data_IF_953055293427
#
_entry.id   IF_953055293427
#
_cell.length_a   1.000
_cell.length_b   1.000
_cell.length_c   1.000
_cell.angle_alpha   90.00
_cell.angle_beta   90.00
_cell.angle_gamma   90.00
#
_symmetry.space_group_name_H-M   'P 1'
#
loop_
_entity.id
_entity.type
_entity.pdbx_description
1 polymer ?
#
# COMPACT_ATOMS: atom_id res chain seq x y z
N UNK A 1 -46.86 -9.73 -13.46
CA UNK A 1 -45.67 -10.12 -13.41
C UNK A 1 -44.79 -10.43 -12.03
N UNK A 2 -44.53 -11.26 -11.49
CA UNK A 2 -44.04 -11.51 -10.53
C UNK A 2 -42.42 -11.45 -10.76
N UNK A 3 -41.94 -10.65 -9.63
CA UNK A 3 -40.47 -10.29 -10.02
C UNK A 3 -39.34 -11.76 -9.47
N UNK A 4 -38.72 -12.46 -10.58
CA UNK A 4 -38.09 -13.49 -10.62
C UNK A 4 -36.46 -12.77 -10.00
N UNK A 5 -36.47 -12.30 -8.75
CA UNK A 5 -35.48 -12.47 -7.59
C UNK A 5 -34.68 -13.88 -7.88
N UNK A 6 -33.76 -13.58 -8.49
CA UNK A 6 -32.78 -15.86 -8.47
C UNK A 6 -31.81 -15.74 -7.12
N UNK A 7 -31.31 -14.22 -6.50
CA UNK A 7 -30.98 -14.47 -4.99
C UNK A 7 -30.99 -14.06 -4.31
N UNK A 8 -31.09 -14.37 -2.95
CA UNK A 8 -31.06 -13.99 -1.31
C UNK A 8 -30.49 -13.05 -0.93
N UNK A 9 -29.39 -12.32 -2.04
CA UNK A 9 -28.74 -10.99 -1.98
C UNK A 9 -28.72 -9.69 -2.42
N UNK A 10 -29.80 -10.27 -3.75
CA UNK A 10 -30.69 -9.16 -3.72
C UNK A 10 -31.72 -8.60 -2.90
N UNK A 11 -32.54 -9.23 -2.13
CA UNK A 11 -33.28 -8.87 -1.06
C UNK A 11 -32.79 -7.61 -0.02
N UNK A 12 -31.33 -7.82 0.02
CA UNK A 12 -30.97 -7.50 1.45
C UNK A 12 -29.63 -6.44 1.13
N UNK A 13 -29.33 -5.30 1.37
CA UNK A 13 -28.59 -4.28 2.11
C UNK A 13 -27.14 -5.30 2.52
N UNK A 14 -25.89 -5.00 2.07
CA UNK A 14 -24.85 -5.49 2.19
C UNK A 14 -24.23 -4.69 3.56
N UNK A 15 -23.88 -5.21 4.95
CA UNK A 15 -23.03 -4.99 5.87
C UNK A 15 -21.79 -4.93 6.18
N UNK A 16 -21.17 -3.47 6.25
CA UNK A 16 -19.76 -3.68 5.96
C UNK A 16 -19.33 -3.20 7.63
N UNK A 17 -18.23 -4.11 8.61
CA UNK A 17 -17.55 -3.11 9.70
C UNK A 17 -15.87 -2.78 8.91
N UNK A 18 -15.79 -1.71 9.20
CA UNK A 18 -14.86 -1.21 8.62
C UNK A 18 -13.54 -0.66 9.72
N UNK A 19 -12.51 -0.99 9.91
CA UNK A 19 -11.50 -0.37 11.25
C UNK A 19 -10.42 0.23 10.41
N UNK A 20 -9.68 0.93 11.40
CA UNK A 20 -8.32 1.44 11.12
C UNK A 20 -7.10 0.23 11.00
N UNK A 21 -6.22 0.94 11.05
CA UNK A 21 -4.84 -0.10 11.66
C UNK A 21 -4.92 -1.24 12.65
N UNK A 22 -4.20 -2.43 12.68
CA UNK A 22 -4.45 -3.46 13.54
C UNK A 22 -2.42 -3.34 13.32
N UNK A 23 -2.22 -2.39 14.71
CA UNK A 23 -0.82 -3.12 15.08
C UNK A 23 -1.08 -3.99 16.63
N UNK A 24 -0.97 -5.43 16.13
CA UNK A 24 -0.99 -6.84 17.44
C UNK A 24 0.14 -7.62 18.11
N UNK A 25 0.53 -6.32 19.04
CA UNK A 25 1.54 -7.19 19.37
C UNK A 25 1.25 -8.08 20.59
N UNK A 26 -0.02 -8.23 21.61
CA UNK A 26 -0.14 -9.61 21.81
C UNK A 26 -1.67 -10.33 21.63
N UNK A 27 -1.70 -11.54 21.61
CA UNK A 27 -2.75 -12.36 21.42
C UNK A 27 -4.08 -11.85 21.89
N UNK A 28 -5.06 -11.88 21.32
CA UNK A 28 -6.81 -11.35 21.40
C UNK A 28 -7.52 -12.17 21.81
N UNK A 29 -7.63 -13.34 21.47
CA UNK A 29 -8.62 -14.67 21.93
C UNK A 29 -8.64 -14.84 23.65
N UNK A 30 -7.68 -14.42 24.36
CA UNK A 30 -7.36 -15.07 25.55
C UNK A 30 -8.09 -13.94 26.47
N UNK A 31 -8.55 -12.61 25.76
CA UNK A 31 -9.48 -11.89 26.45
C UNK A 31 -10.72 -12.09 26.42
N UNK A 32 -11.61 -11.76 27.63
CA UNK A 32 -13.22 -11.83 28.19
C UNK A 32 -14.06 -11.28 28.45
N UNK A 33 -13.53 -9.91 28.57
CA UNK A 33 -14.20 -8.81 29.22
C UNK A 33 -15.31 -8.25 28.34
N UNK A 34 -16.55 -8.00 29.18
CA UNK A 34 -17.74 -7.76 28.14
C UNK A 34 -17.44 -6.61 27.38
N UNK A 35 -17.24 -5.90 27.59
CA UNK A 35 -16.90 -4.46 26.47
C UNK A 35 -15.96 -4.98 25.18
N UNK A 36 -14.98 -5.96 25.67
CA UNK A 36 -13.73 -6.17 24.17
C UNK A 36 -14.78 -6.97 23.92
N UNK A 37 -15.71 -8.07 23.86
CA UNK A 37 -16.45 -9.06 23.43
C UNK A 37 -17.78 -7.73 22.75
N UNK A 38 -18.01 -7.02 23.14
CA UNK A 38 -19.44 -6.68 22.47
C UNK A 38 -18.63 -5.82 21.14
N UNK A 39 -17.36 -5.23 21.16
CA UNK A 39 -16.84 -4.76 19.91
C UNK A 39 -16.51 -5.82 18.97
N UNK A 40 -15.91 -7.03 19.29
CA UNK A 40 -16.13 -7.94 18.23
C UNK A 40 -17.47 -8.38 17.70
N UNK A 41 -18.26 -8.77 18.58
CA UNK A 41 -19.79 -8.60 18.50
C UNK A 41 -20.23 -7.88 17.44
N UNK A 42 -19.93 -6.43 17.45
CA UNK A 42 -20.02 -5.43 16.25
C UNK A 42 -19.52 -5.86 15.03
N UNK A 43 -18.36 -6.43 15.20
CA UNK A 43 -17.41 -6.79 13.79
C UNK A 43 -18.31 -7.99 13.31
N UNK A 44 -18.17 -8.87 14.10
CA UNK A 44 -18.86 -9.90 13.23
C UNK A 44 -20.29 -9.92 12.91
N UNK A 45 -20.73 -8.65 13.67
CA UNK A 45 -22.65 -8.84 13.25
C UNK A 45 -22.97 -7.99 11.44
N UNK A 46 -21.58 -7.83 10.69
CA UNK A 46 -21.87 -7.25 9.22
C UNK A 46 -21.48 -8.78 8.27
N UNK A 47 -22.00 -8.42 7.20
CA UNK A 47 -21.91 -9.51 6.27
C UNK A 47 -20.13 -9.53 5.76
N UNK A 48 -19.57 -8.19 5.57
CA UNK A 48 -17.97 -8.63 5.64
C UNK A 48 -17.51 -7.27 6.60
N UNK A 49 -16.70 -7.84 7.12
CA UNK A 49 -15.40 -6.94 7.83
C UNK A 49 -13.75 -6.70 7.36
N UNK A 50 -13.47 -5.51 7.72
CA UNK A 50 -11.89 -4.95 6.98
C UNK A 50 -11.01 -4.75 8.14
N UNK A 51 -9.77 -4.60 8.16
CA UNK A 51 -9.37 -3.98 8.84
C UNK A 51 -7.77 -4.00 8.21
N UNK A 52 -6.72 -2.89 8.14
CA UNK A 52 -5.86 -2.38 7.55
C UNK A 52 -4.41 -3.10 8.58
N UNK A 53 -3.85 -3.99 8.26
CA UNK A 53 -3.09 -5.16 8.57
C UNK A 53 -1.60 -4.04 8.20
N UNK A 54 -1.28 -3.73 9.29
CA UNK A 54 -0.35 -2.61 9.73
C UNK A 54 1.03 -2.89 9.35
N UNK A 55 1.32 -4.37 10.06
CA UNK A 55 2.73 -5.27 10.19
C UNK A 55 2.76 -6.66 9.37
N UNK A 56 3.54 -6.98 9.15
CA UNK A 56 4.30 -7.98 8.03
C UNK A 56 3.83 -9.06 9.43
N UNK A 57 3.69 -9.93 9.05
CA UNK A 57 2.83 -11.08 9.12
C UNK A 57 4.24 -12.24 9.35
N UNK A 58 5.34 -12.75 10.23
CA UNK A 58 6.75 -13.74 10.09
C UNK A 58 7.67 -13.52 11.01
N UNK A 59 8.65 -14.43 11.21
CA UNK A 59 8.94 -15.13 12.47
C UNK A 59 10.64 -14.32 12.68
N UNK A 60 10.68 -12.92 11.92
CA UNK A 60 12.07 -12.74 12.05
C UNK A 60 13.04 -13.56 10.78
N UNK A 61 12.68 -14.20 9.89
CA UNK A 61 13.28 -15.12 9.04
C UNK A 61 14.42 -14.38 7.95
N UNK A 62 14.12 -12.83 8.12
CA UNK A 62 14.71 -11.98 7.36
C UNK A 62 15.28 -10.60 7.77
N UNK A 63 16.49 -9.82 7.63
CA UNK A 63 16.63 -8.50 7.87
C UNK A 63 15.77 -7.44 7.74
N UNK A 64 15.51 -6.24 8.22
CA UNK A 64 15.03 -5.36 8.38
C UNK A 64 15.47 -4.44 7.02
N UNK A 65 14.65 -3.66 6.42
CA UNK A 65 14.66 -2.96 4.98
C UNK A 65 15.83 -1.58 5.50
N UNK A 66 16.63 -1.27 4.87
CA UNK A 66 17.82 -0.35 5.31
C UNK A 66 16.55 1.09 5.84
N UNK A 67 15.30 1.72 5.35
CA UNK A 67 14.82 2.80 5.90
C UNK A 67 13.11 2.20 6.29
N UNK A 68 12.79 1.71 7.79
CA UNK A 68 11.98 1.05 8.21
C UNK A 68 10.52 2.44 8.20
N UNK A 69 11.06 3.69 7.73
CA UNK A 69 9.54 4.80 8.04
C UNK A 69 9.46 5.26 9.38
N UNK A 70 10.26 4.78 10.39
CA UNK A 70 10.42 4.56 12.08
C UNK A 70 10.47 3.37 12.60
N UNK A 71 9.77 2.39 12.98
CA UNK A 71 9.80 1.60 13.64
C UNK A 71 9.49 0.04 12.43
N UNK A 72 10.63 -1.00 13.01
CA UNK A 72 9.93 -1.97 12.43
C UNK A 72 8.66 -2.94 12.51
N UNK A 73 7.75 -2.90 12.10
CA UNK A 73 6.45 -3.79 11.79
C UNK A 73 6.35 -4.92 11.59
N UNK A 74 6.25 -6.36 13.09
CA UNK A 74 6.33 -7.44 12.96
C UNK A 74 5.30 -7.60 13.71
N UNK A 75 4.73 -8.69 13.47
CA UNK A 75 3.51 -9.50 14.07
C UNK A 75 3.61 -11.05 13.65
N UNK A 76 3.22 -11.76 15.26
CA UNK A 76 3.75 -12.95 14.66
C UNK A 76 2.42 -14.29 14.23
N UNK A 77 3.51 -14.80 12.94
CA UNK A 77 2.10 -15.26 12.13
C UNK A 77 0.94 -15.57 12.74
N UNK A 78 1.08 -16.39 14.39
CA UNK A 78 -0.20 -17.09 14.74
C UNK A 78 -1.58 -16.15 14.79
N UNK A 79 -1.23 -14.74 15.35
CA UNK A 79 -2.00 -14.03 15.19
C UNK A 79 -3.13 -13.62 14.15
N UNK A 80 -2.44 -14.11 12.88
CA UNK A 80 -3.77 -13.86 11.82
C UNK A 80 -4.85 -14.78 12.29
N UNK A 81 -4.59 -15.98 13.09
CA UNK A 81 -5.98 -17.01 13.78
C UNK A 81 -6.51 -15.86 14.92
N UNK A 82 -5.96 -14.71 15.15
CA UNK A 82 -6.63 -13.75 16.35
C UNK A 82 -7.61 -12.59 15.33
N UNK A 83 -6.96 -12.34 14.43
CA UNK A 83 -7.66 -11.19 14.05
C UNK A 83 -8.84 -12.30 12.83
N UNK A 84 -9.08 -13.40 12.02
CA UNK A 84 -10.31 -14.18 11.80
C UNK A 84 -11.27 -14.52 13.43
N UNK A 85 -10.78 -14.50 14.73
CA UNK A 85 -11.42 -14.73 15.51
C UNK A 85 -12.25 -13.31 15.93
N UNK A 86 -11.45 -12.17 16.12
CA UNK A 86 -11.98 -10.92 16.01
C UNK A 86 -13.49 -10.66 14.66
N UNK A 87 -13.20 -11.40 13.96
CA UNK A 87 -14.26 -11.59 12.81
C UNK A 87 -13.66 -10.43 11.31
N UNK A 88 -12.83 -10.76 11.20
CA UNK A 88 -12.28 -10.15 10.32
C UNK A 88 -12.11 -11.02 9.12
N UNK A 89 -12.52 -10.41 8.04
CA UNK A 89 -12.73 -11.70 6.53
C UNK A 89 -11.91 -11.38 5.49
N UNK A 90 -11.00 -9.89 5.62
CA UNK A 90 -10.03 -9.68 4.21
C UNK A 90 -9.51 -8.44 4.91
N UNK A 91 -8.10 -8.17 4.72
CA UNK A 91 -7.24 -7.57 5.11
C UNK A 91 -6.55 -6.09 3.87
N UNK A 92 -6.42 -5.23 4.29
CA UNK A 92 -5.63 -4.55 3.74
C UNK A 92 -3.78 -4.57 4.10
N UNK A 93 -2.94 -4.76 2.91
CA UNK A 93 -1.43 -4.81 3.58
C UNK A 93 -0.82 -3.48 2.75
N UNK A 94 -1.32 -2.83 1.77
CA UNK A 94 -0.59 -1.49 1.22
C UNK A 94 -0.82 -0.36 2.61
N UNK A 95 0.21 -0.54 2.90
CA UNK A 95 0.74 0.73 3.89
C UNK A 95 2.35 1.27 3.98
N UNK A 96 2.61 2.11 4.68
CA UNK A 96 4.19 2.27 5.22
C UNK A 96 4.63 1.56 5.55
N UNK A 97 4.25 0.46 6.44
CA UNK A 97 5.03 -0.65 6.90
C UNK A 97 5.28 -1.90 6.28
N UNK A 98 4.50 -2.13 5.01
CA UNK A 98 4.70 -3.14 4.04
C UNK A 98 5.44 -3.68 3.70
N UNK A 99 6.99 -2.96 3.51
CA UNK A 99 8.43 -3.21 3.08
C UNK A 99 9.15 -2.69 4.46
N UNK A 100 8.89 -3.03 5.44
CA UNK A 100 9.68 -2.72 6.45
C UNK A 100 11.19 -4.23 6.68
N UNK A 101 11.02 -5.33 5.95
CA UNK A 101 11.49 -6.35 6.11
C UNK A 101 11.96 -6.62 4.48
N UNK A 102 11.99 -5.62 3.31
CA UNK A 102 12.43 -5.41 2.52
C UNK A 102 11.18 -6.49 0.99
N UNK A 103 11.63 -6.81 0.01
CA UNK A 103 10.82 -8.03 -0.73
C UNK A 103 10.34 -8.75 0.10
N UNK A 104 11.57 -9.82 0.63
CA UNK A 104 11.38 -11.12 1.32
C UNK A 104 10.30 -11.18 2.35
N UNK A 105 10.09 -9.90 3.15
CA UNK A 105 9.52 -9.89 4.15
C UNK A 105 8.29 -9.41 3.64
N UNK A 106 7.96 -8.71 2.48
CA UNK A 106 6.42 -8.86 1.83
C UNK A 106 6.35 -10.38 1.51
N UNK A 107 7.09 -11.08 0.86
CA UNK A 107 6.78 -12.74 0.19
C UNK A 107 6.24 -13.78 1.27
N UNK A 108 6.95 -13.47 2.54
CA UNK A 108 6.97 -13.90 3.67
C UNK A 108 5.42 -13.91 4.25
N UNK A 109 5.32 -12.79 4.72
CA UNK A 109 4.08 -12.00 4.95
C UNK A 109 2.90 -12.46 3.86
N UNK A 110 2.85 -12.78 2.51
CA UNK A 110 1.93 -12.86 1.96
C UNK A 110 1.89 -14.75 2.25
N UNK A 111 2.92 -14.99 2.12
CA UNK A 111 2.86 -16.99 2.30
C UNK A 111 1.77 -17.21 3.71
N UNK A 112 2.34 -16.17 4.70
CA UNK A 112 1.71 -16.52 5.98
C UNK A 112 0.01 -15.98 6.28
N UNK A 113 -0.26 -15.23 5.23
CA UNK A 113 -1.55 -14.91 5.31
C UNK A 113 -2.38 -15.90 4.20
N UNK A 114 -1.54 -16.57 3.44
CA UNK A 114 -1.81 -17.36 2.52
C UNK A 114 -2.30 -19.15 3.39
N UNK A 115 -1.21 -18.73 4.12
CA UNK A 115 -0.84 -19.82 4.94
C UNK A 115 -2.10 -20.39 6.01
N UNK A 116 -2.84 -18.90 6.72
CA UNK A 116 -3.88 -19.05 7.35
C UNK A 116 -4.96 -18.91 6.89
N UNK A 117 -5.21 -18.73 5.29
CA UNK A 117 -6.44 -18.38 4.43
C UNK A 117 -7.45 -17.44 4.82
N UNK A 118 -6.24 -15.88 5.24
CA UNK A 118 -6.80 -14.45 5.77
C UNK A 118 -6.85 -14.06 4.28
N UNK A 119 -7.80 -13.83 3.89
CA UNK A 119 -7.57 -12.76 1.74
C UNK A 119 -7.36 -11.45 2.34
N UNK A 120 -6.75 -10.99 1.73
CA UNK A 120 -5.46 -9.68 1.64
C UNK A 120 -5.68 -9.17 0.30
N UNK A 121 -5.38 -7.66 0.23
CA UNK A 121 -5.43 -6.76 -0.98
C UNK A 121 -3.93 -5.81 -0.83
N UNK A 122 -2.83 -5.19 -1.61
CA UNK A 122 -2.72 -4.40 -1.86
C UNK A 122 -1.01 -4.74 -1.69
N UNK A 123 -0.16 -5.76 -1.22
CA UNK A 123 1.31 -6.15 -1.21
C UNK A 123 1.20 -7.59 -2.90
N UNK A 124 2.02 -8.05 -3.16
CA UNK A 124 2.20 -8.69 -3.74
C UNK A 124 3.67 -9.09 -4.42
N UNK A 125 3.69 -10.14 -5.27
CA UNK A 125 5.33 -10.71 -5.61
C UNK A 125 5.78 -9.79 -6.82
N UNK A 126 4.56 -8.83 -7.48
CA UNK A 126 4.94 -8.05 -8.49
C UNK A 126 3.49 -6.66 -8.76
N UNK A 127 3.73 -6.09 -9.37
CA UNK A 127 2.99 -4.69 -9.13
C UNK A 127 1.55 -5.75 -9.63
N UNK A 128 1.05 -6.49 -11.01
CA UNK A 128 0.06 -6.71 -10.71
C UNK A 128 -0.48 -7.43 -9.66
N UNK A 129 -0.06 -8.52 -9.53
CA UNK A 129 -0.36 -9.20 -8.33
C UNK A 129 -0.92 -8.27 -6.51
N UNK A 130 0.13 -7.30 -6.70
CA UNK A 130 -0.19 -6.06 -5.48
C UNK A 130 -1.59 -5.00 -5.91
N UNK A 131 -1.65 -4.60 -6.80
CA UNK A 131 -2.71 -3.62 -7.67
C UNK A 131 -4.08 -5.14 -7.41
N UNK A 132 -3.70 -5.99 -7.78
CA UNK A 132 -5.01 -6.95 -8.23
C UNK A 132 -6.02 -7.01 -7.03
N UNK A 133 -7.51 -6.53 -7.65
CA UNK A 133 -8.44 -7.11 -6.66
C UNK A 133 -8.49 -7.90 -5.78
N UNK A 134 -8.76 -8.27 -4.44
CA UNK A 134 -9.17 -9.52 -3.85
C UNK A 134 -10.91 -8.95 -3.52
N UNK A 135 -11.28 -10.49 -4.09
CA UNK A 135 -12.74 -11.17 -3.78
C UNK A 135 -12.74 -11.89 -3.11
N UNK A 136 -14.04 -11.44 -2.11
CA UNK A 136 -14.93 -12.35 -1.24
C UNK A 136 -15.70 -12.59 -1.58
N UNK A 137 -16.44 -13.84 -1.67
CA UNK A 137 -17.94 -14.30 -1.54
C UNK A 137 -18.59 -14.32 -0.41
N UNK A 138 -19.71 -13.88 0.18
CA UNK A 138 -20.69 -13.64 1.09
C UNK A 138 -22.24 -13.91 1.09
N UNK A 139 -22.87 -14.86 1.83
CA UNK A 139 -24.45 -14.95 1.56
C UNK A 139 -25.18 -13.47 0.84
N UNK A 140 -24.46 -12.08 1.42
CA UNK A 140 -25.07 -10.92 0.83
C UNK A 140 -24.44 -10.74 -0.69
N UNK A 141 -23.77 -10.87 -1.18
CA UNK A 141 -22.87 -10.88 -2.26
C UNK A 141 -21.19 -11.18 -2.20
N UNK A 142 -21.05 -10.65 -3.57
CA UNK A 142 -19.56 -10.15 -3.56
C UNK A 142 -18.86 -9.01 -3.40
N UNK A 143 -17.73 -8.81 -2.48
CA UNK A 143 -16.96 -8.00 -2.47
C UNK A 143 -15.56 -7.89 -2.92
N UNK A 144 -15.32 -6.82 -3.38
CA UNK A 144 -13.45 -6.48 -3.77
C UNK A 144 -12.79 -5.55 -3.13
N UNK A 145 -11.79 -6.18 -2.39
CA UNK A 145 -11.10 -5.16 -1.64
C UNK A 145 -9.62 -4.74 -2.64
N UNK A 146 -9.62 -3.01 -2.96
CA UNK A 146 -8.22 -3.04 -3.24
C UNK A 146 -7.43 -2.13 -2.48
N UNK A 147 -6.45 -2.38 -2.42
CA UNK A 147 -5.38 -2.20 -1.13
C UNK A 147 -4.46 -0.62 -2.24
N UNK A 148 -4.30 0.22 -1.74
CA UNK A 148 -2.94 0.92 -2.01
C UNK A 148 -2.34 2.19 -0.63
N UNK A 149 -1.36 2.49 -1.30
CA UNK A 149 -0.82 3.36 -0.38
C UNK A 149 0.43 4.71 -0.87
N UNK A 150 0.34 5.93 -0.29
CA UNK A 150 1.01 6.94 -0.98
C UNK A 150 2.84 7.19 -0.40
N UNK A 151 2.14 6.14 0.65
CA UNK A 151 3.61 6.34 1.93
C UNK A 151 4.70 5.23 1.63
N UNK A 152 6.01 5.17 2.03
CA UNK A 152 6.68 4.43 2.06
C UNK A 152 7.96 4.35 1.78
N UNK A 153 8.83 3.68 1.80
CA UNK A 153 10.31 3.81 1.15
C UNK A 153 10.47 3.56 -0.30
N UNK A 154 11.17 4.55 -1.48
CA UNK A 154 11.10 4.73 -2.56
C UNK A 154 10.95 2.93 -3.40
N UNK A 155 12.07 2.51 -2.86
CA UNK A 155 12.76 0.94 -3.07
C UNK A 155 11.73 -0.07 -2.61
N UNK A 156 10.31 0.13 -2.00
CA UNK A 156 9.50 -0.65 -1.34
C UNK A 156 8.15 -1.12 -2.58
N UNK A 157 7.77 -0.24 -3.28
CA UNK A 157 7.31 -0.16 -4.54
C UNK A 157 6.98 -1.64 -5.06
N UNK A 158 5.80 -2.13 -5.48
CA UNK A 158 5.71 -3.34 -6.76
C UNK A 158 6.30 -2.83 -7.51
N UNK A 159 6.88 -3.68 -8.50
CA UNK A 159 7.43 -3.08 -9.72
C UNK A 159 6.68 -4.79 -11.07
N UNK A 160 7.20 -4.32 -11.83
CA UNK A 160 6.24 -4.75 -12.88
C UNK A 160 7.42 -5.88 -13.11
N UNK A 161 6.64 -6.90 -13.66
CA UNK A 161 7.08 -8.17 -14.52
C UNK A 161 7.88 -7.98 -15.70
N UNK A 162 8.47 -8.57 -16.56
CA UNK A 162 9.13 -8.98 -18.04
C UNK A 162 9.19 -10.32 -18.00
N UNK A 163 8.92 -10.71 -19.51
CA UNK A 163 8.98 -12.02 -20.06
C UNK A 163 10.54 -12.72 -19.28
N UNK A 164 11.44 -11.64 -19.13
CA UNK A 164 13.00 -12.70 -18.63
C UNK A 164 13.27 -11.81 -17.21
N UNK A 165 12.67 -11.30 -16.33
CA UNK A 165 12.89 -10.53 -15.56
C UNK A 165 11.06 -10.82 -14.71
N UNK A 166 11.52 -11.21 -13.01
CA UNK A 166 10.77 -11.22 -12.27
C UNK A 166 9.81 -9.69 -11.66
N UNK A 167 9.09 -9.78 -11.05
CA UNK A 167 8.63 -8.51 -10.76
C UNK A 167 8.90 -8.21 -9.37
N UNK A 168 9.12 -7.06 -8.90
CA UNK A 168 9.56 -6.62 -7.51
C UNK A 168 8.60 -6.64 -6.84
N UNK A 169 8.69 -7.60 -5.41
CA UNK A 169 7.47 -7.50 -4.13
C UNK A 169 7.94 -6.14 -3.81
N UNK A 170 6.86 -5.87 -3.12
CA UNK A 170 6.42 -4.91 -2.89
C UNK A 170 4.86 -4.14 -2.64
N UNK A 171 4.01 -3.21 -2.03
CA UNK A 171 2.82 -2.80 -1.64
C UNK A 171 2.63 -2.20 -3.11
N UNK A 172 1.56 -2.13 -3.48
CA UNK A 172 0.84 -1.16 -4.45
C UNK A 172 0.93 0.28 -4.12
N UNK A 173 2.05 0.95 -4.97
CA UNK A 173 1.58 2.39 -5.00
C UNK A 173 0.62 3.11 -5.21
N UNK A 174 0.45 4.66 -4.80
CA UNK A 174 -0.19 5.48 -5.47
C UNK A 174 0.61 6.15 -6.23
N UNK A 175 0.74 6.42 -7.17
CA UNK A 175 1.58 7.86 -7.94
C UNK A 175 1.00 8.89 -7.71
N UNK A 176 2.05 10.13 -6.85
CA UNK A 176 1.03 11.72 -7.39
C UNK A 176 2.27 12.11 -7.57
N UNK A 177 2.07 13.31 -7.97
CA UNK A 177 3.71 14.79 -8.60
C UNK A 177 2.59 16.07 -7.58
N UNK A 178 3.84 16.56 -6.86
CA UNK A 178 3.25 18.17 -6.39
C UNK A 178 3.86 19.41 -6.88
N UNK A 179 3.32 19.95 -7.56
CA UNK A 179 3.25 21.05 -8.05
C UNK A 179 2.86 22.15 -7.43
N UNK A 180 4.43 23.23 -7.23
CA UNK A 180 4.31 24.68 -6.63
C UNK A 180 4.15 25.87 -7.76
N UNK A 181 2.82 26.32 -7.49
CA UNK A 181 2.67 27.47 -8.13
C UNK A 181 3.49 28.76 -6.98
N UNK A 182 4.28 29.58 -8.05
CA UNK A 182 4.80 30.85 -7.58
C UNK A 182 4.62 31.70 -8.37
N UNK A 183 5.28 33.16 -8.27
CA UNK A 183 5.23 34.39 -8.46
C UNK A 183 6.52 34.70 -9.63
N UNK A 184 6.51 35.33 -10.53
CA UNK A 184 7.62 35.46 -11.56
C UNK A 184 8.90 35.76 -10.67
N UNK A 185 8.59 36.35 -9.74
CA UNK A 185 9.92 36.72 -8.59
C UNK A 185 10.08 36.14 -8.52
N UNK A 186 9.60 35.47 -7.49
CA UNK A 186 9.89 33.22 -6.88
C UNK A 186 11.00 33.00 -8.01
N UNK A 187 10.37 32.58 -9.01
CA UNK A 187 10.85 31.54 -9.79
C UNK A 187 12.08 32.56 -10.52
N UNK A 188 12.63 33.37 -10.84
CA UNK A 188 13.59 33.99 -10.78
C UNK A 188 14.44 33.83 -9.84
N UNK A 189 14.03 33.91 -8.48
CA UNK A 189 15.10 33.88 -7.26
C UNK A 189 15.33 32.45 -7.15
N UNK A 190 14.59 31.19 -7.52
CA UNK A 190 14.64 29.70 -7.18
C UNK A 190 15.91 29.18 -8.73
N UNK A 191 15.66 30.23 -9.88
CA UNK A 191 16.45 29.68 -10.58
C UNK A 191 18.37 30.41 -10.11
N UNK A 192 18.01 31.64 -9.72
CA UNK A 192 19.33 32.08 -8.92
C UNK A 192 20.03 31.11 -8.30
N UNK A 193 19.37 30.38 -7.24
CA UNK A 193 19.72 29.32 -6.48
C UNK A 193 19.79 28.06 -6.56
N UNK A 194 19.16 27.54 -7.82
CA UNK A 194 19.32 26.87 -8.59
C UNK A 194 20.89 26.74 -9.52
N UNK A 195 21.23 27.85 -9.93
CA UNK A 195 22.37 28.45 -10.62
C UNK A 195 23.80 28.05 -9.94
N UNK A 196 23.37 28.73 -8.55
CA UNK A 196 24.62 29.27 -7.72
C UNK A 196 25.36 27.94 -6.91
N UNK A 197 23.53 27.01 -6.71
CA UNK A 197 23.87 26.04 -6.45
C UNK A 197 24.74 24.39 -7.69
N UNK A 198 24.63 24.83 -8.37
CA UNK A 198 25.42 24.02 -9.73
C UNK A 198 23.96 23.19 -10.17
N UNK A 199 22.63 23.15 -9.54
CA UNK A 199 22.18 22.05 -10.16
C UNK A 199 21.72 21.99 -11.57
N UNK A 200 21.72 23.37 -12.73
CA UNK A 200 21.56 23.54 -13.48
C UNK A 200 22.67 23.19 -14.67
N UNK A 201 23.82 23.08 -14.02
CA UNK A 201 24.84 22.13 -14.62
C UNK A 201 24.55 20.77 -14.86
N UNK A 202 24.14 20.30 -13.53
CA UNK A 202 24.10 18.76 -13.17
C UNK A 202 23.54 18.35 -14.04
N UNK A 203 22.00 18.62 -14.50
CA UNK A 203 21.02 18.40 -15.05
C UNK A 203 21.15 18.54 -16.68
N UNK A 204 22.48 19.26 -17.19
CA UNK A 204 22.65 19.37 -18.33
C UNK A 204 23.97 18.14 -18.49
N UNK A 205 24.52 18.36 -17.69
CA UNK A 205 25.56 16.56 -17.51
C UNK A 205 24.80 15.54 -18.07
N UNK A 206 23.76 15.51 -16.99
CA UNK A 206 22.59 14.04 -17.25
C UNK A 206 21.98 13.95 -18.54
N UNK A 207 21.81 14.69 -18.75
CA UNK A 207 20.80 14.57 -20.12
C UNK A 207 21.75 14.34 -21.24
N UNK A 208 23.02 14.85 -21.12
CA UNK A 208 23.67 14.66 -21.82
C UNK A 208 24.48 13.40 -21.68
N UNK A 209 24.43 12.66 -20.88
CA UNK A 209 25.06 11.30 -20.61
C UNK A 209 23.66 10.26 -20.74
N UNK A 210 22.45 10.49 -21.25
CA UNK A 210 21.64 9.74 -21.73
C UNK A 210 20.74 9.24 -20.38
N UNK A 211 21.36 9.23 -19.55
CA UNK A 211 20.12 9.42 -18.03
C UNK A 211 18.82 9.98 -17.94
N UNK A 212 18.55 9.55 -19.30
CA UNK A 212 16.64 9.80 -19.24
C UNK A 212 16.20 9.63 -17.82
N UNK A 213 16.09 10.50 -16.51
CA UNK A 213 14.62 10.17 -16.06
C UNK A 213 13.74 9.45 -16.61
N UNK A 214 12.58 9.13 -15.93
CA UNK A 214 11.16 8.83 -15.92
C UNK A 214 10.95 10.23 -16.28
N UNK A 215 11.25 11.39 -17.48
CA UNK A 215 10.83 12.82 -17.63
C UNK A 215 9.15 12.85 -17.91
N UNK A 216 8.19 12.34 -16.87
CA UNK A 216 6.87 12.73 -17.24
C UNK A 216 6.75 14.00 -17.61
N UNK A 217 7.95 15.14 -18.38
CA UNK A 217 7.44 16.19 -19.12
C UNK A 217 7.04 15.84 -20.38
N UNK A 218 7.28 14.30 -21.23
CA UNK A 218 6.25 13.96 -21.87
C UNK A 218 4.68 13.97 -21.71
N UNK A 219 4.42 14.26 -20.39
CA UNK A 219 2.70 14.74 -19.91
C UNK A 219 3.16 16.03 -19.41
N UNK A 220 3.77 16.78 -19.54
CA UNK A 220 3.90 18.32 -19.02
C UNK A 220 4.81 18.82 -20.45
N UNK A 221 4.32 19.03 -21.05
CA UNK A 221 4.33 20.25 -22.29
C UNK A 221 5.88 20.89 -22.28
N UNK A 222 6.34 21.05 -23.07
CA UNK A 222 7.95 21.21 -23.64
C UNK A 222 8.95 22.45 -22.66
N UNK A 223 9.92 22.15 -21.92
CA UNK A 223 10.60 22.71 -21.16
C UNK A 223 10.25 24.24 -21.43
N UNK A 224 9.61 24.96 -20.73
CA UNK A 224 8.74 26.27 -20.33
C UNK A 224 10.21 27.20 -19.35
N UNK A 225 9.90 28.41 -19.75
CA UNK A 225 10.82 29.34 -18.61
C UNK A 225 10.26 29.34 -17.48
N UNK A 226 9.52 28.49 -17.03
CA UNK A 226 8.55 28.98 -15.90
C UNK A 226 8.78 27.93 -14.93
N UNK A 227 9.32 26.75 -15.29
CA UNK A 227 9.95 26.03 -14.31
C UNK A 227 11.43 25.66 -13.82
N UNK A 228 11.29 25.08 -12.71
CA UNK A 228 12.22 25.20 -11.86
C UNK A 228 12.54 23.90 -10.88
N UNK A 229 13.63 22.83 -11.72
CA UNK A 229 13.71 21.83 -11.56
C UNK A 229 14.44 21.84 -9.54
N UNK A 230 13.87 21.33 -8.65
CA UNK A 230 14.12 20.64 -7.50
C UNK A 230 14.96 19.28 -7.72
N UNK A 231 15.56 18.87 -7.20
CA UNK A 231 16.32 17.53 -6.72
C UNK A 231 15.99 17.40 -5.56
N UNK A 232 14.40 16.68 -5.94
CA UNK A 232 13.83 16.38 -4.72
C UNK A 232 14.27 14.82 -4.77
N UNK A 233 14.86 14.32 -3.94
CA UNK A 233 14.77 12.79 -3.59
C UNK A 233 13.80 12.13 -3.18
N UNK A 234 12.63 12.75 -2.72
CA UNK A 234 11.67 12.08 -2.13
C UNK A 234 10.01 11.28 -3.59
N UNK A 235 10.45 11.98 -4.34
CA UNK A 235 9.33 11.28 -5.23
C UNK A 235 9.80 10.23 -6.18
N UNK A 236 9.42 9.17 -6.25
CA UNK A 236 9.48 7.94 -6.93
C UNK A 236 8.92 6.66 -6.95
#
# INVERSE_FOLDING_TARGET
MEDIMIYDAEKRNVTMAITGESLISRQMKVFTEKQFLALKDVITSADVSFTNAEMLFHNYEDAPSTVPGGTYMRCDPQYIEDLKWMGFDIVATANNHAWDFGENGVLTNIQNLDKYGLPYAGTGANLASASAPTYLDTNAGRVALISATTSGPPGGRAGDQRRDVRGRPGPNYIRWTTEWNVDEEMIKGLKLVADKLGWSETMKNRAEKGAEFEDNSDKLSPPSDDLVYFLDHASY
#
